data_IF_317064979692
#
_entry.id   IF_317064979692
#
_cell.length_a   1.000
_cell.length_b   1.000
_cell.length_c   1.000
_cell.angle_alpha   90.00
_cell.angle_beta   90.00
_cell.angle_gamma   90.00
#
_symmetry.space_group_name_H-M   'P 1'
#
loop_
_entity.id
_entity.type
_entity.pdbx_description
1 polymer ?
#
# COMPACT_ATOMS: atom_id res chain seq x y z
N UNK A 1 -16.89 -27.86 -22.61
CA UNK A 1 -15.36 -27.15 -22.69
C UNK A 1 -14.92 -26.18 -23.44
N UNK A 2 -15.64 -25.42 -24.30
CA UNK A 2 -15.35 -24.25 -24.92
C UNK A 2 -15.57 -22.88 -24.02
N UNK A 3 -16.50 -22.92 -23.15
CA UNK A 3 -16.51 -21.91 -22.10
C UNK A 3 -15.51 -21.51 -21.02
N UNK A 4 -14.63 -23.01 -20.76
CA UNK A 4 -13.98 -22.27 -19.54
C UNK A 4 -12.39 -21.72 -20.15
N UNK A 5 -12.16 -22.32 -21.72
CA UNK A 5 -11.06 -20.99 -22.42
C UNK A 5 -11.35 -20.00 -22.67
N UNK A 6 -12.69 -19.49 -23.03
CA UNK A 6 -13.17 -18.47 -22.93
C UNK A 6 -12.97 -17.25 -21.80
N UNK A 7 -13.06 -17.51 -20.59
CA UNK A 7 -13.19 -17.18 -19.18
C UNK A 7 -11.57 -17.23 -18.50
N UNK A 8 -10.37 -18.10 -19.08
CA UNK A 8 -9.06 -17.97 -19.18
C UNK A 8 -8.12 -16.77 -20.18
N UNK A 9 -8.96 -16.61 -21.11
CA UNK A 9 -8.39 -15.88 -22.05
C UNK A 9 -9.11 -14.79 -21.61
N UNK A 10 -9.81 -14.45 -21.13
CA UNK A 10 -10.65 -12.98 -20.89
C UNK A 10 -9.68 -12.21 -19.38
N UNK A 11 -9.18 -13.84 -18.34
CA UNK A 11 -8.46 -13.39 -17.55
C UNK A 11 -7.38 -13.22 -17.96
N UNK A 12 -6.92 -13.87 -18.73
CA UNK A 12 -5.19 -13.19 -19.02
C UNK A 12 -5.33 -12.08 -19.62
N UNK A 13 -6.53 -11.86 -20.52
CA UNK A 13 -6.44 -10.26 -21.46
C UNK A 13 -6.76 -9.36 -20.07
N UNK A 14 -7.47 -9.30 -19.01
CA UNK A 14 -7.36 -8.66 -17.93
C UNK A 14 -6.25 -8.66 -17.02
N UNK A 15 -5.63 -9.54 -16.85
CA UNK A 15 -4.11 -9.94 -16.27
C UNK A 15 -2.90 -9.12 -17.18
N UNK A 16 -3.12 -9.31 -18.54
CA UNK A 16 -2.12 -8.05 -19.28
C UNK A 16 -2.33 -7.33 -19.42
N UNK A 17 -3.58 -6.73 -19.22
CA UNK A 17 -3.98 -4.93 -19.28
C UNK A 17 -3.78 -4.93 -18.03
N UNK A 18 -3.81 -5.46 -16.91
CA UNK A 18 -3.47 -4.79 -15.32
C UNK A 18 -2.13 -4.51 -15.11
N UNK A 19 -1.22 -5.65 -15.73
CA UNK A 19 0.47 -5.93 -15.77
C UNK A 19 1.09 -5.02 -16.35
N UNK A 20 0.48 -4.10 -17.67
CA UNK A 20 1.22 -3.05 -18.12
C UNK A 20 0.05 -1.34 -18.46
N UNK A 21 -0.67 -1.68 -17.15
CA UNK A 21 -1.77 -0.30 -17.26
C UNK A 21 -0.76 0.99 -16.77
N UNK A 22 -0.61 2.07 -16.96
CA UNK A 22 -0.72 2.72 -16.20
C UNK A 22 -2.13 3.47 -15.60
N UNK A 23 -2.25 2.85 -14.44
CA UNK A 23 -3.52 3.09 -14.12
C UNK A 23 -3.41 3.80 -12.95
N UNK A 24 -3.35 5.08 -13.58
CA UNK A 24 -3.77 6.51 -12.66
C UNK A 24 -5.38 6.45 -12.48
N UNK A 25 -5.70 7.19 -10.78
CA UNK A 25 -6.87 7.07 -10.55
C UNK A 25 -7.49 5.73 -10.73
N UNK A 26 -7.19 4.52 -11.00
CA UNK A 26 -7.93 3.41 -10.86
C UNK A 26 -8.61 3.51 -9.54
N UNK A 27 -10.00 2.50 -9.93
CA UNK A 27 -10.48 2.48 -8.79
C UNK A 27 -10.21 0.50 -8.12
N UNK A 28 -9.71 0.41 -6.80
CA UNK A 28 -9.38 -1.17 -6.71
C UNK A 28 -10.21 -0.74 -5.28
N UNK A 29 -11.09 -0.39 -4.68
CA UNK A 29 -12.10 -0.22 -3.74
C UNK A 29 -13.02 -1.49 -3.00
N UNK A 30 -12.36 -2.39 -2.23
CA UNK A 30 -13.01 -3.17 -2.02
C UNK A 30 -12.64 -4.45 -2.22
N UNK A 31 -11.78 -4.58 -3.72
CA UNK A 31 -11.07 -6.04 -3.91
C UNK A 31 -10.43 -6.44 -2.81
N UNK A 32 -10.44 -8.15 -3.50
CA UNK A 32 -9.91 -9.10 -2.76
C UNK A 32 -8.31 -9.19 -4.49
N UNK A 33 -7.15 -8.76 -3.65
CA UNK A 33 -5.80 -8.45 -4.56
C UNK A 33 -4.85 -9.25 -3.68
N UNK A 34 -5.01 -10.33 -2.69
CA UNK A 34 -4.40 -10.58 -2.02
C UNK A 34 -3.01 -11.46 -2.48
N UNK A 35 -1.67 -11.10 -2.64
CA UNK A 35 -0.85 -11.91 -3.46
C UNK A 35 -0.61 -10.94 -4.55
N UNK A 36 -0.94 -10.15 -5.00
CA UNK A 36 -1.07 -9.57 -6.30
C UNK A 36 0.32 -8.31 -6.44
N UNK A 37 0.17 -8.67 -8.17
CA UNK A 37 1.63 -8.35 -8.45
C UNK A 37 1.82 -6.66 -9.10
N UNK A 38 2.07 -6.05 -8.21
CA UNK A 38 1.78 -4.30 -8.64
C UNK A 38 3.29 -3.48 -8.64
N UNK A 39 4.40 -4.36 -9.31
CA UNK A 39 5.51 -4.19 -9.22
C UNK A 39 5.99 -3.03 -10.56
N UNK A 40 6.60 -1.58 -10.28
CA UNK A 40 6.76 -0.67 -10.64
C UNK A 40 5.94 -0.18 -11.90
N UNK A 41 4.41 -0.52 -11.04
CA UNK A 41 3.73 0.07 -12.05
C UNK A 41 2.79 1.81 -11.37
N UNK A 42 2.19 2.73 -12.77
CA UNK A 42 2.48 4.04 -11.82
C UNK A 42 0.33 4.19 -11.75
N UNK A 43 0.43 3.88 -10.21
CA UNK A 43 -1.07 3.78 -9.76
C UNK A 43 -1.05 5.23 -9.01
N UNK A 44 -0.51 5.84 -9.51
CA UNK A 44 -1.15 7.46 -9.16
C UNK A 44 -2.08 7.97 -8.51
N UNK A 45 -2.86 8.54 -7.55
CA UNK A 45 -4.13 8.37 -6.99
C UNK A 45 -5.05 7.35 -7.20
N UNK A 46 -4.15 6.21 -7.24
CA UNK A 46 -5.12 4.90 -7.26
C UNK A 46 -6.10 4.89 -6.01
N UNK A 47 -7.65 4.20 -5.59
CA UNK A 47 -7.96 4.39 -4.61
C UNK A 47 -7.85 2.38 -4.67
N UNK A 48 -7.33 1.82 -3.06
CA UNK A 48 -7.31 0.91 -2.54
C UNK A 48 -7.98 0.62 -1.32
N UNK A 49 -9.33 1.37 -0.68
CA UNK A 49 -10.12 1.78 0.24
C UNK A 49 -10.85 0.63 0.78
N UNK A 50 -10.60 0.07 1.36
CA UNK A 50 -10.73 -1.09 2.19
C UNK A 50 -11.08 -2.74 1.22
N UNK A 51 -9.35 -2.05 0.51
CA UNK A 51 -9.04 -3.64 -0.36
C UNK A 51 -8.05 -4.59 0.67
N UNK A 52 -8.94 -5.48 -0.17
CA UNK A 52 -7.93 -6.93 1.01
C UNK A 52 -6.56 -7.20 -0.18
N UNK A 53 -5.33 -6.57 0.41
CA UNK A 53 -3.70 -6.35 0.17
C UNK A 53 -3.10 -7.38 0.81
N UNK A 54 -3.31 -8.38 1.57
CA UNK A 54 -2.06 -9.32 2.49
C UNK A 54 -1.39 -9.77 1.21
N UNK A 55 -0.25 -9.54 1.92
CA UNK A 55 1.17 -10.22 0.74
C UNK A 55 1.25 -9.43 -0.64
N UNK A 56 0.49 -8.45 -1.00
CA UNK A 56 0.44 -7.91 -2.00
C UNK A 56 1.75 -6.68 -2.52
N UNK A 57 1.99 -6.92 -3.52
CA UNK A 57 3.91 -6.45 -3.94
C UNK A 57 3.49 -5.54 -4.75
N UNK A 58 3.94 -4.10 -4.10
CA UNK A 58 3.97 -2.79 -4.82
C UNK A 58 5.60 -2.20 -4.50
N UNK A 59 6.41 -3.29 -4.93
CA UNK A 59 7.89 -2.79 -4.76
C UNK A 59 8.09 -1.93 -5.91
N UNK A 60 8.66 -0.07 -5.83
CA UNK A 60 9.06 0.25 -6.91
C UNK A 60 8.19 1.23 -7.65
N UNK A 61 6.33 0.83 -7.06
CA UNK A 61 5.62 1.29 -7.99
C UNK A 61 5.21 3.05 -7.47
N UNK A 62 4.92 3.48 -8.44
CA UNK A 62 4.32 4.93 -8.32
C UNK A 62 2.68 5.01 -7.67
N UNK A 63 2.47 5.61 -6.10
CA UNK A 63 1.82 5.73 -5.31
C UNK A 63 1.51 7.34 -4.93
N UNK A 64 1.93 8.10 -5.75
CA UNK A 64 2.05 9.64 -5.26
C UNK A 64 0.25 9.53 -4.91
N UNK A 65 -0.11 9.77 -3.91
CA UNK A 65 -1.70 10.08 -3.40
C UNK A 65 -2.73 9.13 -3.37
N UNK A 66 -2.12 8.15 -3.46
CA UNK A 66 -2.92 6.74 -3.39
C UNK A 66 -3.20 6.27 -2.33
N UNK A 67 -4.53 5.87 -1.86
CA UNK A 67 -5.94 5.89 -0.83
C UNK A 67 -5.64 4.50 -0.47
N UNK A 68 -5.28 3.97 0.97
CA UNK A 68 -5.15 2.82 1.57
C UNK A 68 -6.24 2.68 2.45
N UNK A 69 -6.91 3.88 2.69
CA UNK A 69 -7.78 3.80 4.13
C UNK A 69 -8.83 2.59 4.13
N UNK A 70 -8.42 2.02 5.53
CA UNK A 70 -9.32 0.83 5.90
C UNK A 70 -8.92 -0.42 5.09
N UNK A 71 -7.59 -0.46 4.38
CA UNK A 71 -7.17 -1.47 3.97
C UNK A 71 -6.40 -2.59 4.63
N UNK A 72 -6.55 -3.78 3.86
CA UNK A 72 -5.61 -4.86 4.80
C UNK A 72 -5.13 -5.06 4.26
N UNK A 73 -3.45 -4.65 4.24
CA UNK A 73 -2.31 -4.74 3.78
C UNK A 73 -1.28 -5.42 4.72
N UNK A 74 -1.21 -6.41 5.37
CA UNK A 74 -0.66 -7.13 6.30
C UNK A 74 0.11 -8.33 5.52
N UNK A 75 1.64 -7.82 5.57
CA UNK A 75 2.80 -8.56 4.87
C UNK A 75 3.13 -7.73 3.71
N UNK A 76 1.90 -7.01 2.91
CA UNK A 76 1.99 -6.07 1.86
C UNK A 76 3.77 -5.57 1.68
N UNK A 77 4.34 -5.58 0.74
CA UNK A 77 5.95 -4.74 0.45
C UNK A 77 5.56 -3.74 -0.62
N UNK A 78 6.14 -2.58 0.18
CA UNK A 78 6.18 -1.19 -0.46
C UNK A 78 7.65 -1.01 -0.88
N UNK A 79 8.27 -1.89 -0.92
CA UNK A 79 9.82 -1.59 -1.01
C UNK A 79 9.64 -0.60 -1.71
N UNK A 80 10.85 0.53 -1.92
CA UNK A 80 11.20 1.30 -2.89
C UNK A 80 10.04 1.88 -3.46
N UNK A 81 8.55 1.75 -3.46
CA UNK A 81 7.96 3.08 -3.73
C UNK A 81 7.44 4.12 -3.93
N UNK A 82 7.03 5.01 -4.39
CA UNK A 82 6.69 6.60 -4.01
C UNK A 82 5.38 6.73 -3.70
N UNK A 83 5.35 6.47 -2.27
CA UNK A 83 4.12 6.74 -1.44
C UNK A 83 4.02 8.86 -1.39
N UNK A 84 4.65 9.47 -1.99
CA UNK A 84 4.36 10.52 -1.62
C UNK A 84 2.54 11.35 -1.13
N UNK A 85 2.55 12.07 -0.03
CA UNK A 85 1.32 12.15 -0.17
C UNK A 85 -0.24 11.35 0.22
N UNK A 86 0.41 10.05 0.25
CA UNK A 86 -0.41 8.70 -0.29
C UNK A 86 -1.07 8.59 1.76
N UNK A 87 -2.17 7.76 1.70
CA UNK A 87 -3.03 7.98 2.68
C UNK A 87 -3.27 6.15 3.37
N UNK A 88 -3.46 5.81 4.67
CA UNK A 88 -3.31 4.46 5.09
C UNK A 88 -4.13 4.76 6.46
N UNK A 89 -4.81 5.73 6.98
CA UNK A 89 -5.86 5.67 7.84
C UNK A 89 -6.38 4.20 8.43
N UNK A 90 -6.87 3.88 9.38
CA UNK A 90 -7.37 2.67 9.57
C UNK A 90 -6.66 1.83 9.20
N UNK A 91 -5.68 1.44 8.42
CA UNK A 91 -5.01 0.05 7.54
C UNK A 91 -4.40 -0.35 8.43
N UNK A 92 -4.46 -2.09 8.14
CA UNK A 92 -3.50 -2.79 8.62
C UNK A 92 -2.01 -3.40 8.08
N UNK A 93 -1.44 -3.19 8.62
CA UNK A 93 0.00 -2.95 8.01
C UNK A 93 0.95 -3.96 8.68
N UNK A 94 0.47 -4.56 9.63
CA UNK A 94 1.30 -6.14 10.35
C UNK A 94 2.59 -6.32 9.19
N UNK A 95 3.70 -6.34 9.84
CA UNK A 95 4.54 -7.16 9.20
C UNK A 95 4.66 -6.29 7.48
N UNK A 96 4.02 -5.11 7.37
CA UNK A 96 4.19 -4.57 5.91
C UNK A 96 5.65 -3.78 6.10
N UNK A 97 6.63 -3.86 4.75
CA UNK A 97 7.83 -3.36 4.38
C UNK A 97 7.44 -2.25 3.85
N UNK A 98 8.40 -1.11 4.11
CA UNK A 98 8.51 0.36 3.44
C UNK A 98 9.85 0.46 2.99
N UNK A 99 10.68 -0.41 3.28
CA UNK A 99 12.27 0.14 2.95
C UNK A 99 12.48 0.62 2.10
N UNK A 100 12.97 1.82 1.96
CA UNK A 100 13.47 2.80 0.73
C UNK A 100 12.32 3.36 0.07
N UNK A 101 11.17 3.54 0.52
CA UNK A 101 10.01 4.22 0.25
C UNK A 101 10.15 5.34 0.41
N UNK A 102 9.49 6.09 -0.29
CA UNK A 102 9.51 8.08 -0.52
C UNK A 102 8.24 8.00 0.28
N UNK A 103 7.97 8.37 1.48
CA UNK A 103 6.77 8.31 2.35
C UNK A 103 6.68 10.01 2.85
N UNK A 104 6.84 11.09 2.33
CA UNK A 104 6.47 12.20 2.35
C UNK A 104 5.04 12.80 2.64
N UNK A 105 4.62 13.04 3.92
CA UNK A 105 3.32 13.50 3.99
C UNK A 105 2.53 12.52 3.87
N UNK A 106 2.78 11.66 4.07
CA UNK A 106 1.81 9.79 4.09
C UNK A 106 1.29 9.98 5.57
N UNK A 107 -0.37 9.80 5.08
CA UNK A 107 -0.80 9.81 6.79
C UNK A 107 -1.02 7.99 7.14
N UNK A 108 -0.66 8.20 8.60
CA UNK A 108 -0.58 6.61 9.03
C UNK A 108 -2.02 6.71 10.53
N UNK A 109 -2.85 8.03 10.16
CA UNK A 109 -3.73 7.82 11.21
C UNK A 109 -4.40 6.55 11.56
N UNK A 110 -4.61 6.27 12.74
CA UNK A 110 -4.98 4.97 13.72
C UNK A 110 -4.62 3.52 12.87
N UNK A 111 -3.67 3.52 12.46
CA UNK A 111 -3.01 2.29 11.17
C UNK A 111 -2.59 1.73 12.12
N UNK A 112 -3.00 0.12 12.25
CA UNK A 112 -1.86 -0.96 12.71
C UNK A 112 -1.10 -1.44 12.27
N UNK A 113 0.58 -1.03 12.71
CA UNK A 113 1.83 -1.02 12.67
C UNK A 113 2.36 -2.30 13.20
N UNK A 114 2.15 -3.26 14.13
CA UNK A 114 2.69 -4.01 14.38
C UNK A 114 4.10 -4.72 13.33
N UNK A 115 5.11 -4.99 13.77
CA UNK A 115 6.31 -5.19 13.01
C UNK A 115 6.81 -4.79 11.89
N UNK A 116 5.91 -3.40 11.32
CA UNK A 116 6.51 -3.08 9.95
C UNK A 116 7.93 -2.12 10.21
N UNK A 117 8.17 -2.64 9.21
CA UNK A 117 9.80 -2.30 8.52
C UNK A 117 9.98 -0.38 7.74
N UNK A 118 10.24 0.74 8.67
CA UNK A 118 10.61 1.63 8.52
C UNK A 118 11.77 2.17 8.74
N UNK A 119 12.51 3.20 8.36
CA UNK A 119 13.44 4.08 8.92
C UNK A 119 13.28 4.97 9.64
N UNK A 120 13.96 5.19 10.70
CA UNK A 120 13.62 6.74 11.56
C UNK A 120 13.46 7.91 10.79
N UNK A 121 14.38 8.37 9.70
CA UNK A 121 14.39 8.85 8.12
C UNK A 121 12.79 8.90 7.91
N UNK A 122 11.78 7.88 7.56
CA UNK A 122 10.56 7.84 7.02
C UNK A 122 9.52 8.06 8.09
N UNK A 123 9.95 7.65 9.36
CA UNK A 123 8.93 8.26 10.48
C UNK A 123 8.43 9.61 10.40
N UNK A 124 9.77 10.38 10.13
CA UNK A 124 10.00 11.90 10.52
C UNK A 124 9.41 12.37 9.03
N UNK A 125 9.75 12.01 8.11
CA UNK A 125 9.12 12.64 6.97
C UNK A 125 7.84 12.21 6.35
N UNK A 126 7.32 11.55 7.40
CA UNK A 126 5.77 11.14 7.21
C UNK A 126 4.83 12.19 8.47
N UNK A 127 3.73 12.07 8.42
CA UNK A 127 3.07 12.81 9.15
C UNK A 127 2.44 11.78 10.64
N UNK A 128 3.65 10.85 10.48
CA UNK A 128 3.58 9.64 11.70
C UNK A 128 3.22 10.06 13.11
N UNK A 129 3.83 10.91 13.29
CA UNK A 129 4.21 11.60 14.90
C UNK A 129 2.64 12.59 15.07
N UNK A 130 1.90 12.37 13.79
CA UNK A 130 1.36 13.85 14.56
C UNK A 130 -0.19 13.21 14.80
N UNK A 131 -0.45 12.14 14.61
CA UNK A 131 -1.74 10.76 14.97
C UNK A 131 -1.20 9.86 15.26
N UNK A 132 -2.10 9.65 16.35
CA UNK A 132 -1.47 8.26 17.23
C UNK A 132 -2.02 7.01 16.30
N UNK A 133 -0.62 6.17 16.06
CA UNK A 133 -0.60 5.14 15.33
C UNK A 133 -1.26 4.22 16.24
N UNK A 134 -2.09 2.95 16.38
CA UNK A 134 -2.09 2.10 17.62
C UNK A 134 -1.19 1.08 17.46
N UNK A 135 -0.90 0.95 17.99
CA UNK A 135 -0.06 -0.32 19.44
C UNK A 135 1.93 0.05 18.81
N UNK A 136 1.95 1.38 18.34
CA UNK A 136 3.14 2.11 17.72
C UNK A 136 4.35 1.91 19.29
N UNK A 137 3.77 0.89 19.67
CA UNK A 137 5.41 0.78 20.86
C UNK A 137 6.55 1.03 20.26
N UNK A 138 6.66 0.49 19.29
CA UNK A 138 8.66 0.44 18.50
C UNK A 138 8.57 2.49 18.27
N UNK A 139 7.59 2.67 17.77
CA UNK A 139 7.53 4.12 17.02
C UNK A 139 7.49 5.33 18.11
N UNK A 140 6.97 4.81 19.21
CA UNK A 140 6.52 5.64 20.52
C UNK A 140 7.98 6.82 20.89
N UNK A 141 8.99 5.98 20.65
CA UNK A 141 9.84 6.46 21.42
C UNK A 141 10.54 7.43 20.08
N UNK A 142 10.71 7.18 19.17
CA UNK A 142 11.23 7.89 17.93
C UNK A 142 10.64 9.23 18.14
N UNK A 143 8.95 9.38 18.22
CA UNK A 143 8.24 10.92 18.10
C UNK A 143 8.14 11.62 19.07
N UNK A 144 8.86 10.91 20.79
CA UNK A 144 9.10 12.06 22.04
C UNK A 144 9.83 13.08 21.56
N UNK A 145 10.60 13.39 21.09
CA UNK A 145 11.71 14.67 20.86
C UNK A 145 11.61 15.15 19.60
N UNK A 146 10.17 15.09 19.01
CA UNK A 146 10.19 17.04 18.38
C UNK A 146 9.33 17.80 19.12
#
# INVERSE_FOLDING_TARGET
MIYLKFALLIWLLLYNTIVNANCVSCNFDNKNLANFEFKNQNLSNASFQGAYLVNADFSGAKLTSAIFDDAYANGASFVGAQLDNASFRNAELELANFQNASLKGVTFESAYMVHAELSKRQILESKFCDNAVKDAMKFSSMCKNQ
#
